data_IF_406324660706
#
_entry.id   IF_406324660706
#
_cell.length_a   1.000
_cell.length_b   1.000
_cell.length_c   1.000
_cell.angle_alpha   90.00
_cell.angle_beta   90.00
_cell.angle_gamma   90.00
#
_symmetry.space_group_name_H-M   'P 1'
#
loop_
_entity.id
_entity.type
_entity.pdbx_description
1 polymer ?
#
# COMPACT_ATOMS: atom_id res chain seq x y z
N UNK A 1 -2.04 7.56 -1.25
CA UNK A 1 -2.84 6.84 -1.71
C UNK A 1 -3.75 8.50 -2.81
N UNK A 2 -4.07 8.43 -3.70
CA UNK A 2 -4.63 9.72 -4.33
C UNK A 2 -6.18 9.70 -4.11
N UNK A 3 -6.66 11.07 -4.07
CA UNK A 3 -8.12 11.58 -4.25
C UNK A 3 -9.10 10.42 -5.48
N UNK A 4 -8.25 10.26 -6.17
CA UNK A 4 -8.62 9.22 -7.51
C UNK A 4 -8.10 8.07 -7.42
N UNK A 5 -7.47 7.55 -6.44
CA UNK A 5 -7.42 6.17 -6.18
C UNK A 5 -8.70 5.45 -5.88
N UNK A 6 -8.84 3.93 -5.94
CA UNK A 6 -10.00 3.07 -5.20
C UNK A 6 -9.94 2.96 -3.54
N UNK A 7 -11.22 3.30 -3.04
CA UNK A 7 -10.95 2.70 -1.80
C UNK A 7 -10.65 1.48 -0.92
N UNK A 8 -9.67 1.69 -0.41
CA UNK A 8 -9.27 0.31 0.22
C UNK A 8 -9.79 -0.59 1.10
N UNK A 9 -11.26 -1.05 0.18
CA UNK A 9 -12.18 -1.99 0.88
C UNK A 9 -11.56 -3.46 1.47
N UNK A 10 -10.34 -3.70 1.05
CA UNK A 10 -10.38 -5.08 1.49
C UNK A 10 -9.24 -4.66 2.33
N UNK A 11 -8.93 -3.66 2.94
CA UNK A 11 -8.65 -3.49 4.78
C UNK A 11 -9.39 -3.30 5.28
N UNK A 12 -10.56 -2.87 4.95
CA UNK A 12 -11.79 -2.65 5.88
C UNK A 12 -12.67 -3.52 6.06
N UNK A 13 -12.87 -3.43 7.82
CA UNK A 13 -13.87 -4.81 8.13
C UNK A 13 -14.76 -5.07 7.47
N UNK A 14 -15.43 -6.66 7.43
CA UNK A 14 -16.32 -7.25 6.73
C UNK A 14 -17.99 -6.24 6.59
N UNK A 15 -17.95 -5.59 7.55
CA UNK A 15 -18.83 -4.66 8.02
C UNK A 15 -19.16 -3.50 7.22
N UNK A 16 -17.77 -2.57 7.30
CA UNK A 16 -17.62 -1.22 6.37
C UNK A 16 -17.31 -2.15 4.95
N UNK A 17 -17.01 -3.23 4.77
CA UNK A 17 -16.85 -3.70 3.28
C UNK A 17 -18.42 -3.84 2.49
N UNK A 18 -18.96 -4.38 3.69
CA UNK A 18 -20.44 -4.37 2.92
C UNK A 18 -21.38 -3.27 2.87
N UNK A 19 -21.39 -2.60 3.85
CA UNK A 19 -22.35 -1.28 3.88
C UNK A 19 -21.60 -0.01 2.45
N UNK A 20 -20.19 -0.21 2.20
CA UNK A 20 -19.52 0.46 1.27
C UNK A 20 -19.95 0.15 -0.27
N UNK A 21 -19.46 -0.91 -0.18
CA UNK A 21 -20.50 -1.34 -1.72
C UNK A 21 -21.88 -1.39 -1.68
N UNK A 22 -22.74 -1.42 -0.91
CA UNK A 22 -23.78 -1.72 -1.06
C UNK A 22 -24.61 -0.72 -1.09
N UNK A 23 -24.18 0.82 -0.87
CA UNK A 23 -24.35 2.27 -0.64
C UNK A 23 -23.65 2.43 -2.33
N UNK A 24 -22.53 1.73 -2.98
CA UNK A 24 -22.05 2.27 -4.32
C UNK A 24 -22.28 0.89 -5.39
N UNK A 25 -23.82 0.64 -5.29
CA UNK A 25 -24.24 -0.59 -5.78
C UNK A 25 -23.39 -1.57 -6.16
N UNK A 26 -22.89 -1.90 -5.63
CA UNK A 26 -21.84 -3.47 -5.51
C UNK A 26 -20.32 -2.85 -6.51
N UNK A 27 -20.23 -1.30 -6.76
CA UNK A 27 -19.10 -1.04 -7.13
C UNK A 27 -18.04 -0.48 -6.28
N UNK A 28 -16.66 -0.96 -6.37
CA UNK A 28 -15.54 0.01 -5.39
C UNK A 28 -15.35 1.52 -5.84
N UNK A 29 -15.80 2.24 -5.10
CA UNK A 29 -15.90 3.77 -5.05
C UNK A 29 -14.32 4.61 -4.87
N UNK A 30 -14.14 5.56 -5.66
CA UNK A 30 -13.24 6.03 -4.91
C UNK A 30 -12.45 7.11 -3.95
N UNK A 31 -11.98 7.38 -3.75
CA UNK A 31 -11.75 7.88 -2.06
C UNK A 31 -12.66 9.52 -2.19
N UNK A 32 -12.52 9.40 -3.12
CA UNK A 32 -13.08 11.57 -3.25
C UNK A 32 -14.35 11.28 -3.34
N UNK A 33 -14.84 10.10 -3.87
CA UNK A 33 -16.51 9.61 -3.56
C UNK A 33 -17.07 9.44 -2.24
N UNK A 34 -16.06 8.10 -1.67
CA UNK A 34 -16.56 8.13 -0.65
C UNK A 34 -16.34 9.24 0.51
N UNK A 35 -15.41 10.36 0.84
CA UNK A 35 -14.93 11.54 1.02
C UNK A 35 -16.27 12.61 1.16
N UNK A 36 -16.52 12.31 -0.01
CA UNK A 36 -17.92 13.84 -0.55
C UNK A 36 -19.11 13.47 0.03
N UNK A 37 -19.38 12.49 0.91
CA UNK A 37 -20.56 11.51 1.44
C UNK A 37 -20.12 12.31 2.92
N UNK A 38 -21.51 13.32 3.22
CA UNK A 38 -21.41 13.67 4.73
C UNK A 38 -21.46 13.12 6.01
N UNK A 39 -21.12 12.63 7.58
CA UNK A 39 -21.04 11.90 8.48
C UNK A 39 -22.98 11.70 8.32
N UNK A 40 -23.49 12.53 8.46
CA UNK A 40 -24.88 12.44 8.56
C UNK A 40 -25.41 11.67 7.51
N UNK A 41 -24.74 11.49 6.42
CA UNK A 41 -25.86 10.76 5.57
C UNK A 41 -25.01 9.02 5.60
N UNK A 42 -23.54 9.35 5.71
CA UNK A 42 -23.19 7.73 6.05
C UNK A 42 -23.88 7.31 7.66
N UNK A 43 -24.19 7.79 8.60
CA UNK A 43 -25.07 7.07 9.60
C UNK A 43 -26.29 6.91 9.13
N UNK A 44 -26.83 7.36 8.02
CA UNK A 44 -28.39 6.85 7.48
C UNK A 44 -27.91 6.01 6.55
N UNK A 45 -27.04 5.02 6.28
CA UNK A 45 -26.70 3.79 5.55
C UNK A 45 -26.97 2.73 6.68
N UNK A 46 -27.46 1.54 6.06
CA UNK A 46 -27.56 0.05 6.46
C UNK A 46 -26.17 -0.44 7.17
N UNK A 47 -26.18 -0.51 8.51
CA UNK A 47 -24.48 -0.95 8.89
C UNK A 47 -24.07 0.24 9.06
N UNK A 48 -23.96 1.01 8.47
CA UNK A 48 -23.02 1.82 9.11
C UNK A 48 -23.45 2.79 11.10
N UNK A 49 -22.82 2.49 11.84
CA UNK A 49 -22.92 3.43 12.72
C UNK A 49 -21.35 4.37 13.38
N UNK A 50 -21.82 5.01 14.23
CA UNK A 50 -20.27 6.01 14.51
C UNK A 50 -19.02 5.34 14.40
N UNK A 51 -18.96 4.25 14.90
CA UNK A 51 -17.51 3.36 15.11
C UNK A 51 -17.16 2.89 13.56
N UNK A 52 -18.28 2.81 13.11
CA UNK A 52 -18.28 2.09 11.24
C UNK A 52 -17.64 3.49 10.43
N UNK A 53 -17.99 4.58 10.94
CA UNK A 53 -18.17 5.38 10.35
C UNK A 53 -16.20 6.01 10.17
N UNK A 54 -15.89 5.60 11.57
CA UNK A 54 -14.70 6.65 12.06
C UNK A 54 -14.22 5.14 11.48
N UNK A 55 -14.00 3.85 11.26
CA UNK A 55 -13.33 3.17 10.55
C UNK A 55 -12.95 3.81 9.15
N UNK A 56 -13.85 4.57 8.52
CA UNK A 56 -13.93 4.55 6.84
C UNK A 56 -13.33 6.25 6.75
N UNK A 57 -13.49 7.01 7.78
CA UNK A 57 -12.81 8.38 7.80
C UNK A 57 -11.40 7.92 8.27
N UNK A 58 -10.79 6.62 8.93
CA UNK A 58 -9.47 6.70 9.06
C UNK A 58 -8.60 6.37 7.54
N UNK A 59 -9.14 5.68 6.89
CA UNK A 59 -8.76 5.20 5.33
C UNK A 59 -8.96 6.42 4.58
N UNK A 60 -9.61 7.71 4.85
CA UNK A 60 -10.27 8.54 4.10
C UNK A 60 -9.00 9.48 4.25
N UNK A 61 -8.80 9.96 5.45
CA UNK A 61 -7.79 10.80 6.39
C UNK A 61 -6.31 10.21 6.09
N UNK A 62 -6.57 8.84 5.97
CA UNK A 62 -4.83 8.11 5.45
C UNK A 62 -4.52 8.80 4.01
N UNK A 63 -5.45 9.85 3.49
CA UNK A 63 -5.03 10.69 2.54
C UNK A 63 -5.75 11.50 2.00
N UNK A 64 -4.34 12.52 1.66
CA UNK A 64 -2.81 13.21 1.58
C UNK A 64 -2.42 14.04 2.73
N UNK A 65 -1.68 13.49 3.40
CA UNK A 65 -0.45 14.70 4.07
C UNK A 65 -0.54 15.92 4.71
N UNK A 66 -1.64 16.17 4.58
CA UNK A 66 -2.04 17.70 4.89
C UNK A 66 -2.15 17.96 6.66
N UNK A 67 -2.79 16.77 7.55
CA UNK A 67 -3.22 16.94 8.80
C UNK A 67 -1.86 16.24 9.42
N UNK A 68 -1.15 15.07 8.80
CA UNK A 68 -0.11 14.92 9.42
C UNK A 68 1.02 15.17 9.48
N UNK A 69 1.20 16.22 8.84
CA UNK A 69 2.11 17.73 9.27
C UNK A 69 2.64 17.92 10.34
N UNK A 70 1.07 18.79 11.08
CA UNK A 70 1.13 18.65 12.25
C UNK A 70 1.47 18.44 13.41
N UNK A 71 2.11 17.12 13.72
CA UNK A 71 2.78 16.15 14.42
C UNK A 71 3.88 15.29 14.27
N UNK A 72 4.12 15.70 12.74
CA UNK A 72 5.37 14.65 12.76
C UNK A 72 6.82 15.67 13.42
N UNK A 73 7.84 15.39 13.76
CA UNK A 73 9.09 15.93 13.81
C UNK A 73 9.50 16.33 11.86
N UNK A 74 9.50 17.51 11.99
CA UNK A 74 9.23 17.58 10.62
C UNK A 74 11.16 17.29 10.36
N UNK A 75 11.33 16.26 10.02
CA UNK A 75 12.83 15.79 9.46
C UNK A 75 13.14 16.47 8.24
N UNK A 76 14.54 17.51 8.82
CA UNK A 76 14.79 18.37 7.76
C UNK A 76 14.66 18.02 6.11
N UNK A 77 14.79 18.60 5.00
CA UNK A 77 14.99 18.31 4.20
C UNK A 77 16.11 17.53 3.68
N UNK A 78 17.43 18.17 4.25
CA UNK A 78 18.39 16.93 3.41
C UNK A 78 18.87 15.87 4.54
N UNK A 79 18.09 15.49 5.55
CA UNK A 79 17.87 14.30 5.89
C UNK A 79 17.39 13.40 5.31
N UNK A 80 16.09 14.05 5.06
CA UNK A 80 15.30 13.27 3.71
C UNK A 80 16.05 12.54 2.26
N UNK A 81 16.24 13.62 1.57
CA UNK A 81 17.54 13.24 0.86
C UNK A 81 18.59 12.40 1.31
N UNK A 82 19.13 12.58 2.65
CA UNK A 82 20.26 11.49 2.77
C UNK A 82 19.83 10.11 3.29
N UNK A 83 18.34 10.03 3.76
CA UNK A 83 17.84 8.52 3.81
C UNK A 83 17.33 7.82 2.54
N UNK A 84 17.05 8.71 1.42
CA UNK A 84 16.93 8.29 0.42
C UNK A 84 17.93 7.42 -0.24
N UNK A 85 18.77 8.75 -0.01
CA UNK A 85 20.19 7.91 -0.99
C UNK A 85 20.95 6.81 -0.23
N UNK A 86 20.52 6.70 1.20
CA UNK A 86 20.78 5.17 1.49
C UNK A 86 20.06 4.09 1.36
N UNK A 87 18.74 4.13 1.33
CA UNK A 87 17.94 3.31 0.66
C UNK A 87 17.83 2.40 -0.53
N UNK A 88 18.28 3.59 -1.16
CA UNK A 88 18.78 3.37 -2.98
C UNK A 88 20.37 2.67 -2.76
N UNK A 89 21.16 2.73 -2.07
CA UNK A 89 21.93 2.16 -1.90
C UNK A 89 22.09 0.71 -1.07
N UNK A 90 20.86 0.66 -0.03
CA UNK A 90 20.94 -0.77 0.26
C UNK A 90 19.88 -1.84 -0.58
N UNK A 91 19.00 -1.27 -1.46
CA UNK A 91 18.41 -1.82 -3.03
C UNK A 91 19.42 -2.43 -3.79
N UNK A 92 20.00 -0.93 -3.83
CA UNK A 92 21.43 -1.73 -4.99
C UNK A 92 21.96 -2.78 -4.40
N UNK A 93 22.38 -3.14 -3.68
CA UNK A 93 23.16 -4.21 -2.79
C UNK A 93 22.61 -5.36 -2.81
N UNK A 94 21.07 -5.09 -2.50
CA UNK A 94 20.36 -6.68 -2.17
C UNK A 94 19.94 -7.23 -3.76
N UNK A 95 19.72 -5.99 -4.65
CA UNK A 95 19.65 -6.24 -6.27
C UNK A 95 20.67 -7.15 -6.26
N UNK A 96 22.21 -6.59 -6.71
CA UNK A 96 23.26 -6.95 -6.89
C UNK A 96 23.79 -8.54 -6.36
N UNK A 97 23.40 -8.70 -5.04
CA UNK A 97 23.72 -9.78 -4.22
C UNK A 97 22.57 -10.89 -4.69
N UNK A 98 21.68 -10.67 -5.18
CA UNK A 98 20.34 -11.53 -5.67
C UNK A 98 20.99 -12.29 -6.96
N UNK A 99 20.96 -10.90 -7.94
CA UNK A 99 21.65 -11.25 -9.06
C UNK A 99 22.76 -12.31 -8.98
N UNK A 100 23.86 -12.08 -8.40
CA UNK A 100 24.91 -12.78 -8.44
C UNK A 100 24.92 -14.16 -7.91
N UNK A 101 23.85 -14.55 -6.98
CA UNK A 101 23.16 -15.53 -6.49
C UNK A 101 23.04 -16.70 -7.33
N UNK A 102 21.98 -15.85 -8.14
CA UNK A 102 20.95 -16.36 -9.15
C UNK A 102 22.57 -17.22 -10.57
N UNK A 103 22.86 -16.13 -10.93
CA UNK A 103 24.44 -16.41 -11.79
C UNK A 103 24.92 -17.26 -11.62
N UNK A 104 25.30 -17.76 -10.06
CA UNK A 104 26.51 -18.63 -9.95
C UNK A 104 25.80 -19.71 -9.85
N UNK A 105 23.94 -20.15 -9.51
CA UNK A 105 23.07 -20.77 -9.34
C UNK A 105 23.56 -21.57 -10.98
N UNK A 106 23.14 -20.63 -11.87
CA UNK A 106 23.34 -21.29 -13.21
C UNK A 106 24.01 -21.43 -13.71
N UNK A 107 25.76 -21.33 -13.47
CA UNK A 107 26.82 -21.75 -13.53
C UNK A 107 27.33 -23.22 -13.03
N UNK A 108 26.62 -23.24 -12.02
CA UNK A 108 26.38 -24.37 -11.14
C UNK A 108 25.99 -25.99 -11.46
N UNK A 109 24.62 -25.50 -12.19
CA UNK A 109 24.18 -26.09 -12.97
C UNK A 109 24.66 -26.70 -14.47
N UNK A 110 25.18 -25.91 -15.64
CA UNK A 110 25.56 -25.93 -16.16
C UNK A 110 27.46 -27.12 -16.19
N UNK A 111 27.86 -26.67 -15.15
CA UNK A 111 28.62 -27.57 -14.67
C UNK A 111 28.44 -28.87 -14.56
N UNK A 112 27.96 -29.68 -13.82
CA UNK A 112 27.06 -30.78 -13.31
C UNK A 112 26.71 -31.56 -14.67
N UNK A 113 26.31 -31.03 -15.45
CA UNK A 113 25.51 -31.88 -17.19
C UNK A 113 27.18 -31.95 -18.02
N UNK A 114 28.41 -31.52 -17.90
CA UNK A 114 29.76 -31.77 -18.88
C UNK A 114 30.17 -33.66 -18.51
N UNK A 115 29.59 -34.07 -16.91
CA UNK A 115 29.90 -35.22 -16.45
C UNK A 115 29.41 -36.38 -16.62
N UNK A 116 28.17 -36.29 -17.20
CA UNK A 116 27.43 -37.56 -17.78
C UNK A 116 27.17 -38.44 -19.15
N UNK A 117 28.34 -37.70 -19.97
CA UNK A 117 28.43 -37.71 -21.37
C UNK A 117 29.47 -38.21 -21.55
N UNK A 118 29.81 -39.06 -20.95
CA UNK A 118 31.70 -39.64 -21.21
C UNK A 118 31.60 -40.84 -20.18
N UNK A 119 30.44 -42.13 -21.06
CA UNK A 119 30.79 -43.60 -20.71
C UNK A 119 30.58 -44.25 -22.09
#
# INVERSE_FOLDING_TARGET
MGLDDPFPIEKCSGRVRGAVLAEFQGRCPTIREVASISDAQWLTVPNIGPTTLEEIRRFISEAPAEQRLQNLPTMEDGELLSRINRLQRELNLIASAIRARISAASFKNSAKQKHTDAT
#
